data_IF_396409554099
#
_entry.id   IF_396409554099
#
_cell.length_a   1.000
_cell.length_b   1.000
_cell.length_c   1.000
_cell.angle_alpha   90.00
_cell.angle_beta   90.00
_cell.angle_gamma   90.00
#
_symmetry.space_group_name_H-M   'P 1'
#
loop_
_entity.id
_entity.type
_entity.pdbx_description
1 polymer ?
#
# COMPACT_ATOMS: atom_id res chain seq x y z
N UNK A 1 -55.68 7.02 2.02
CA UNK A 1 -54.74 8.32 3.21
C UNK A 1 -53.59 8.02 4.44
N UNK A 2 -52.46 7.79 3.49
CA UNK A 2 -51.50 7.25 4.99
C UNK A 2 -51.01 8.47 5.51
N UNK A 3 -51.17 9.65 5.92
CA UNK A 3 -51.14 10.75 6.43
C UNK A 3 -49.48 10.45 6.87
N UNK A 4 -48.41 10.74 6.60
CA UNK A 4 -46.95 11.35 6.53
C UNK A 4 -47.00 12.81 6.86
N UNK A 5 -46.08 12.27 8.10
CA UNK A 5 -45.96 13.67 9.02
C UNK A 5 -44.70 14.81 8.01
N UNK A 6 -45.03 15.84 8.47
CA UNK A 6 -44.50 17.26 8.11
C UNK A 6 -43.37 17.58 8.82
N UNK A 7 -43.11 17.03 9.66
CA UNK A 7 -41.88 17.10 10.94
C UNK A 7 -41.41 15.95 11.10
N UNK A 8 -40.05 16.61 12.08
CA UNK A 8 -39.47 15.84 13.15
C UNK A 8 -40.64 14.80 13.73
N UNK A 9 -41.20 13.05 13.43
CA UNK A 9 -41.85 12.70 13.99
C UNK A 9 -41.41 12.41 15.39
N UNK A 10 -42.13 12.64 16.85
CA UNK A 10 -41.67 12.45 18.20
C UNK A 10 -42.03 10.66 18.03
N UNK A 11 -41.05 9.64 18.77
CA UNK A 11 -40.86 8.60 19.02
C UNK A 11 -42.29 7.91 19.78
N UNK A 12 -43.57 8.60 19.63
CA UNK A 12 -44.79 8.08 20.22
C UNK A 12 -45.58 7.90 18.68
N UNK A 13 -45.01 9.05 17.88
CA UNK A 13 -46.11 8.90 16.84
C UNK A 13 -45.58 7.42 15.91
N UNK A 14 -44.48 6.91 15.93
CA UNK A 14 -43.90 6.47 15.41
C UNK A 14 -44.38 4.77 15.59
N UNK A 15 -44.30 4.76 16.47
CA UNK A 15 -44.75 3.68 17.31
C UNK A 15 -46.10 3.20 17.34
N UNK A 16 -47.01 4.36 17.44
CA UNK A 16 -48.50 4.08 17.37
C UNK A 16 -48.73 3.84 15.80
N UNK A 17 -48.45 4.50 14.63
CA UNK A 17 -48.38 3.79 13.44
C UNK A 17 -47.76 2.90 12.96
N UNK A 18 -47.25 2.13 13.10
CA UNK A 18 -46.66 0.60 13.35
C UNK A 18 -47.26 -0.36 14.20
N UNK A 19 -48.11 -0.07 14.82
CA UNK A 19 -48.33 -1.03 16.19
C UNK A 19 -49.49 -1.68 15.59
N UNK A 20 -49.10 -3.35 15.79
CA UNK A 20 -50.37 -4.50 15.35
C UNK A 20 -49.83 -4.82 13.70
N UNK A 21 -48.72 -4.64 13.25
CA UNK A 21 -48.25 -4.83 12.14
C UNK A 21 -47.39 -5.88 12.12
N UNK A 22 -47.74 -7.06 11.36
CA UNK A 22 -46.51 -8.68 11.41
C UNK A 22 -45.29 -8.01 11.49
N UNK A 23 -44.60 -7.02 10.85
CA UNK A 23 -43.59 -6.69 10.12
C UNK A 23 -43.35 -5.25 11.34
N UNK A 24 -43.76 -4.67 12.20
CA UNK A 24 -43.31 -3.42 13.21
C UNK A 24 -42.19 -2.80 13.16
N UNK A 25 -40.78 -3.94 12.84
CA UNK A 25 -39.61 -3.18 13.05
C UNK A 25 -39.12 -2.94 11.51
N UNK A 26 -39.97 -3.55 10.90
CA UNK A 26 -39.67 -2.82 9.78
C UNK A 26 -40.62 -2.03 8.89
N UNK A 27 -41.44 -1.80 9.33
CA UNK A 27 -42.44 -0.16 9.82
C UNK A 27 -41.97 0.76 10.27
N UNK A 28 -40.99 0.56 11.51
CA UNK A 28 -40.62 1.78 12.20
C UNK A 28 -39.49 2.18 11.35
N UNK A 29 -38.49 1.01 10.97
CA UNK A 29 -37.53 1.75 10.14
C UNK A 29 -37.68 2.55 8.98
N UNK A 30 -38.64 2.19 7.88
CA UNK A 30 -38.93 2.77 7.08
C UNK A 30 -39.95 3.85 7.46
N UNK A 31 -40.69 4.31 8.27
CA UNK A 31 -41.10 5.35 9.10
C UNK A 31 -40.21 6.64 9.19
N UNK A 32 -39.27 6.13 9.82
CA UNK A 32 -38.01 7.12 9.69
C UNK A 32 -37.42 7.75 8.78
N UNK A 33 -37.34 6.55 7.90
CA UNK A 33 -36.86 6.84 6.93
C UNK A 33 -37.46 7.53 5.66
N UNK A 34 -38.88 7.71 6.01
CA UNK A 34 -39.55 8.20 5.15
C UNK A 34 -40.10 10.00 5.74
N UNK A 35 -40.11 9.79 6.79
CA UNK A 35 -40.07 10.92 7.69
C UNK A 35 -38.84 11.91 7.32
N UNK A 36 -37.79 11.42 7.01
CA UNK A 36 -36.74 12.21 6.51
C UNK A 36 -36.28 12.76 5.12
N UNK A 37 -36.96 11.70 3.97
CA UNK A 37 -36.98 12.32 2.99
C UNK A 37 -38.44 12.98 3.06
N UNK A 38 -39.21 13.00 3.82
CA UNK A 38 -40.26 14.22 3.58
C UNK A 38 -39.74 15.97 3.85
N UNK A 39 -39.35 15.35 4.98
CA UNK A 39 -38.42 16.40 5.04
C UNK A 39 -37.52 17.23 4.19
N UNK A 40 -36.84 16.50 4.28
CA UNK A 40 -35.77 16.59 2.41
C UNK A 40 -36.32 17.43 1.38
N UNK A 41 -37.93 16.39 0.71
CA UNK A 41 -38.75 17.03 -0.05
C UNK A 41 -39.23 18.34 0.30
N UNK A 42 -39.71 18.39 1.19
CA UNK A 42 -40.53 19.72 1.87
C UNK A 42 -39.28 21.04 1.34
N UNK A 43 -38.24 20.71 2.35
CA UNK A 43 -36.91 21.73 1.69
C UNK A 43 -37.14 22.14 0.37
N UNK A 44 -36.53 21.33 -0.19
CA UNK A 44 -36.54 21.51 -2.21
C UNK A 44 -37.68 22.00 -2.51
N UNK A 45 -39.04 21.79 -2.11
CA UNK A 45 -40.05 22.21 -2.44
C UNK A 45 -40.48 23.66 -2.57
N UNK A 46 -39.46 23.80 -1.22
CA UNK A 46 -39.60 25.34 -0.65
C UNK A 46 -38.62 26.42 -1.62
N UNK A 47 -37.75 25.80 -1.51
CA UNK A 47 -36.88 26.66 -2.51
C UNK A 47 -37.06 26.04 -4.13
N UNK A 48 -37.68 25.24 -4.86
CA UNK A 48 -37.69 25.22 -6.12
C UNK A 48 -39.61 24.51 -6.25
N UNK A 49 -40.47 25.67 -5.67
CA UNK A 49 -42.32 25.27 -5.68
C UNK A 49 -42.59 24.62 -7.59
N UNK A 50 -41.90 25.01 -8.22
CA UNK A 50 -42.18 24.40 -9.55
C UNK A 50 -41.67 22.53 -9.76
N UNK A 51 -41.37 22.35 -8.44
CA UNK A 51 -40.84 20.86 -8.55
C UNK A 51 -41.85 20.25 -7.58
N UNK A 52 -42.40 20.52 -7.46
CA UNK A 52 -43.76 19.96 -6.47
C UNK A 52 -44.42 19.62 -7.31
N UNK A 53 -44.91 18.21 -6.92
CA UNK A 53 -46.29 17.39 -7.49
C UNK A 53 -47.16 17.69 -7.26
N UNK A 54 -48.17 18.16 -8.12
CA UNK A 54 -49.36 18.72 -7.80
C UNK A 54 -50.54 17.65 -7.03
N UNK A 55 -51.10 17.46 -5.77
CA UNK A 55 -51.69 16.19 -5.21
C UNK A 55 -52.05 15.81 -5.67
N UNK A 56 -53.16 16.36 -7.07
CA UNK A 56 -54.73 16.06 -7.52
C UNK A 56 -53.59 14.89 -8.47
N UNK A 57 -52.51 15.28 -9.00
CA UNK A 57 -51.83 14.25 -9.71
C UNK A 57 -51.33 12.74 -9.24
N UNK A 58 -50.66 13.18 -7.67
CA UNK A 58 -50.43 11.93 -7.16
C UNK A 58 -51.06 10.21 -7.30
N UNK A 59 -52.29 10.59 -7.52
CA UNK A 59 -53.61 9.51 -7.56
C UNK A 59 -54.32 8.97 -8.65
N UNK A 60 -53.26 9.73 -9.48
CA UNK A 60 -53.89 9.37 -10.87
C UNK A 60 -53.07 8.23 -11.63
N UNK A 61 -53.37 7.21 -13.01
CA UNK A 61 -53.15 5.89 -13.21
C UNK A 61 -51.74 6.63 -13.50
N UNK A 62 -51.17 7.56 -14.34
CA UNK A 62 -49.44 7.94 -14.73
C UNK A 62 -49.10 8.36 -13.41
N UNK A 63 -48.98 9.32 -12.84
CA UNK A 63 -48.16 8.30 -10.91
C UNK A 63 -48.19 7.11 -10.44
N UNK A 64 -48.91 6.67 -10.57
CA UNK A 64 -49.13 4.85 -10.50
C UNK A 64 -47.99 4.29 -11.04
N UNK A 65 -47.92 3.90 -12.86
CA UNK A 65 -46.95 4.03 -13.44
C UNK A 65 -45.57 4.53 -12.96
N UNK A 66 -45.73 5.57 -13.22
CA UNK A 66 -44.56 6.50 -12.80
C UNK A 66 -43.72 5.91 -11.43
N UNK A 67 -44.42 5.50 -10.25
CA UNK A 67 -43.62 4.99 -9.05
C UNK A 67 -43.65 3.54 -9.41
N UNK A 68 -44.20 2.67 -10.50
CA UNK A 68 -43.62 1.47 -10.46
C UNK A 68 -42.12 1.70 -11.08
N UNK A 69 -42.31 2.56 -11.97
CA UNK A 69 -40.66 2.62 -13.05
C UNK A 69 -39.90 2.89 -12.23
N UNK A 70 -40.20 4.15 -11.17
CA UNK A 70 -39.16 4.46 -10.14
C UNK A 70 -38.90 3.19 -9.37
N UNK A 71 -39.45 2.43 -8.96
CA UNK A 71 -38.90 1.06 -7.47
C UNK A 71 -38.34 0.11 -8.53
N UNK A 72 -38.61 -0.08 -10.01
CA UNK A 72 -37.87 -0.75 -10.86
C UNK A 72 -35.97 0.19 -10.67
N UNK A 73 -36.17 1.10 -11.07
CA UNK A 73 -34.83 1.41 -11.10
C UNK A 73 -34.25 1.78 -9.72
N UNK A 74 -34.63 1.84 -8.53
CA UNK A 74 -34.26 1.83 -7.21
C UNK A 74 -34.01 0.24 -7.15
N UNK A 75 -34.45 -0.44 -7.16
CA UNK A 75 -34.30 -2.18 -7.39
C UNK A 75 -33.12 -2.63 -7.80
N UNK A 76 -32.91 -1.94 -9.59
CA UNK A 76 -31.66 -1.99 -10.41
C UNK A 76 -30.59 -1.03 -9.69
N UNK A 77 -30.38 0.01 -9.27
CA UNK A 77 -29.42 0.59 -8.73
C UNK A 77 -28.65 0.07 -6.82
N UNK A 78 -30.52 -0.52 -6.58
CA UNK A 78 -29.51 -1.44 -4.92
C UNK A 78 -28.57 -2.47 -5.58
N UNK A 79 -29.48 -3.39 -6.67
CA UNK A 79 -28.67 -4.68 -7.52
C UNK A 79 -27.36 -3.95 -7.37
N UNK A 80 -26.62 -3.27 -8.48
CA UNK A 80 -25.54 -2.70 -8.77
C UNK A 80 -24.67 -2.16 -7.61
N UNK A 81 -25.25 -1.73 -6.42
CA UNK A 81 -24.62 -1.36 -5.63
C UNK A 81 -24.25 -2.31 -4.99
N UNK A 82 -25.09 -3.36 -3.95
CA UNK A 82 -24.99 -4.70 -3.57
C UNK A 82 -23.66 -5.56 -4.47
N UNK A 83 -23.77 -5.35 -5.94
CA UNK A 83 -22.90 -6.32 -7.01
C UNK A 83 -21.64 -5.46 -6.53
N UNK A 84 -21.15 -3.95 -6.51
CA UNK A 84 -20.38 -3.55 -6.33
C UNK A 84 -20.11 -4.05 -5.10
N UNK A 85 -20.53 -3.67 -3.75
CA UNK A 85 -19.95 -3.62 -2.61
C UNK A 85 -19.35 -5.15 -2.09
N UNK A 86 -20.21 -6.44 -2.67
CA UNK A 86 -19.89 -8.31 -2.72
C UNK A 86 -19.17 -8.52 -3.74
N UNK A 87 -18.87 -8.07 -5.25
CA UNK A 87 -17.61 -8.13 -5.74
C UNK A 87 -16.65 -7.54 -5.92
N UNK A 88 -16.96 -6.44 -6.52
CA UNK A 88 -15.32 -5.46 -6.85
C UNK A 88 -15.27 -4.87 -5.18
N UNK A 89 -15.51 -4.41 -4.47
CA UNK A 89 -14.89 -3.96 -3.62
C UNK A 89 -14.09 -4.48 -2.39
N UNK A 90 -14.16 -6.27 -2.40
CA UNK A 90 -13.66 -6.90 -1.69
C UNK A 90 -12.17 -7.37 -2.52
N UNK A 91 -12.65 -7.44 -3.70
CA UNK A 91 -11.34 -7.51 -4.78
C UNK A 91 -10.22 -6.56 -4.46
N UNK A 92 -10.93 -5.36 -4.77
CA UNK A 92 -9.99 -4.26 -4.78
C UNK A 92 -9.32 -3.79 -3.02
N UNK A 93 -9.85 -4.53 -2.19
CA UNK A 93 -9.23 -3.95 -0.81
C UNK A 93 -8.02 -5.40 -0.52
N UNK A 94 -8.66 -6.66 -1.50
CA UNK A 94 -7.51 -7.62 -1.24
C UNK A 94 -6.56 -7.44 -2.01
N UNK A 95 -6.42 -6.64 -3.21
CA UNK A 95 -5.74 -6.38 -4.21
C UNK A 95 -4.43 -4.90 -3.32
N UNK A 96 -5.54 -3.81 -2.38
CA UNK A 96 -4.37 -3.14 -1.94
C UNK A 96 -3.20 -3.74 -0.70
N UNK A 97 -3.89 -4.70 -0.06
CA UNK A 97 -3.66 -5.38 0.69
C UNK A 97 -2.64 -6.46 0.03
N UNK A 98 -2.49 -7.01 -0.90
CA UNK A 98 -1.60 -7.80 -1.60
C UNK A 98 -0.34 -6.55 -1.98
N UNK A 99 -0.76 -5.54 -2.93
CA UNK A 99 0.46 -4.28 -3.36
C UNK A 99 1.04 -4.21 -2.32
N UNK A 100 0.57 -3.80 -0.91
CA UNK A 100 1.28 -3.43 0.15
C UNK A 100 2.03 -4.24 0.64
N UNK A 101 1.72 -5.68 0.27
CA UNK A 101 2.31 -7.10 1.27
C UNK A 101 3.55 -7.36 0.11
N UNK A 102 3.88 -7.07 -1.17
CA UNK A 102 4.40 -7.11 -2.31
C UNK A 102 5.87 -5.94 -1.76
N UNK A 103 5.11 -4.57 -1.54
CA UNK A 103 6.35 -3.76 -1.24
C UNK A 103 6.53 -3.24 -0.10
N UNK A 104 6.29 -3.77 0.86
CA UNK A 104 6.64 -4.26 2.18
C UNK A 104 7.85 -5.47 2.39
N UNK A 105 7.47 -6.47 1.51
CA UNK A 105 8.23 -7.59 1.16
C UNK A 105 9.53 -6.78 0.62
N UNK A 106 9.46 -6.06 -0.24
CA UNK A 106 10.70 -5.61 -1.45
C UNK A 106 11.25 -4.91 -0.50
N UNK A 107 10.08 -3.82 0.23
CA UNK A 107 11.51 -2.40 1.36
C UNK A 107 12.43 -3.33 2.47
N UNK A 108 11.36 -4.19 3.05
CA UNK A 108 11.58 -4.92 4.72
C UNK A 108 12.40 -5.88 4.91
N UNK A 109 11.98 -7.41 3.75
CA UNK A 109 11.93 -8.66 3.90
C UNK A 109 10.15 -9.39 4.63
N UNK A 110 9.21 -8.11 4.99
CA UNK A 110 8.35 -8.74 5.55
C UNK A 110 6.71 -8.28 4.99
N UNK A 111 5.58 -8.95 4.66
CA UNK A 111 4.19 -8.88 4.19
C UNK A 111 3.67 -7.94 5.10
N UNK A 112 4.04 -7.25 6.52
CA UNK A 112 3.82 -6.39 7.57
C UNK A 112 4.58 -5.71 7.88
N UNK A 113 4.58 -4.38 7.61
CA UNK A 113 5.39 -3.11 8.35
C UNK A 113 5.40 -3.19 10.15
N UNK A 114 5.91 -3.78 10.75
CA UNK A 114 6.10 -3.14 11.95
C UNK A 114 6.00 -1.87 12.41
N UNK A 115 5.50 -1.36 13.05
CA UNK A 115 5.91 -0.07 14.23
C UNK A 115 6.93 0.65 14.39
N UNK A 116 7.29 0.02 14.96
CA UNK A 116 8.63 -0.34 15.68
C UNK A 116 9.43 -0.27 14.50
N UNK A 117 10.50 1.01 14.03
CA UNK A 117 11.70 1.21 13.35
C UNK A 117 12.69 -0.07 13.07
N UNK A 118 12.84 0.03 14.77
CA UNK A 118 14.60 -1.04 14.82
C UNK A 118 13.90 -2.52 14.11
N UNK A 119 12.47 -3.30 13.83
CA UNK A 119 11.93 -4.36 13.49
C UNK A 119 11.69 -4.08 12.09
N UNK A 120 11.66 -2.96 11.64
CA UNK A 120 11.06 -3.55 10.26
C UNK A 120 11.93 -3.49 9.06
N UNK A 121 13.12 -3.59 9.09
CA UNK A 121 13.96 -4.46 7.87
C UNK A 121 14.28 -5.33 8.77
N UNK A 122 13.86 -6.68 8.32
CA UNK A 122 14.45 -8.11 8.65
C UNK A 122 15.17 -8.51 8.05
N UNK A 123 16.32 -8.02 7.94
CA UNK A 123 17.88 -9.21 7.57
C UNK A 123 18.13 -10.73 8.64
N UNK A 124 17.85 -11.61 7.67
CA UNK A 124 18.24 -12.77 8.30
C UNK A 124 18.96 -13.52 8.54
N UNK A 125 20.34 -12.81 7.39
CA UNK A 125 21.62 -13.60 7.50
C UNK A 125 22.69 -12.43 8.79
N UNK A 126 23.66 -13.54 9.36
CA UNK A 126 24.66 -12.52 10.00
C UNK A 126 25.95 -13.63 9.21
N UNK A 127 27.05 -12.92 9.65
CA UNK A 127 28.35 -13.11 9.27
C UNK A 127 29.11 -12.28 9.04
N UNK A 128 30.18 -12.33 8.01
CA UNK A 128 31.33 -11.27 7.59
C UNK A 128 30.48 -10.40 6.64
N UNK A 129 30.78 -9.07 6.08
CA UNK A 129 30.39 -8.23 5.80
C UNK A 129 30.31 -8.64 4.30
N UNK A 130 31.63 -9.28 3.51
CA UNK A 130 31.31 -9.99 2.56
C UNK A 130 29.91 -10.38 2.11
N UNK A 131 29.62 -11.61 2.73
CA UNK A 131 28.79 -12.66 2.53
C UNK A 131 27.26 -11.84 3.05
N UNK A 132 27.34 -10.98 3.80
CA UNK A 132 26.18 -10.26 4.05
C UNK A 132 25.32 -8.87 3.25
N UNK A 133 26.91 -8.74 2.97
CA UNK A 133 26.38 -7.65 1.29
C UNK A 133 26.54 -8.33 -0.29
N UNK A 134 26.79 -9.64 -0.22
CA UNK A 134 26.96 -10.38 -1.31
C UNK A 134 25.23 -10.83 -1.07
N UNK A 135 24.86 -11.65 -2.72
CA UNK A 135 23.57 -12.17 -3.29
C UNK A 135 23.87 -14.11 -2.00
N UNK A 136 22.82 -14.36 -1.54
CA UNK A 136 21.45 -13.69 -1.56
C UNK A 136 20.80 -12.35 -0.59
N UNK A 137 21.75 -12.39 0.41
CA UNK A 137 21.48 -11.31 1.77
C UNK A 137 20.59 -10.24 1.42
N UNK A 138 21.91 -9.53 0.34
CA UNK A 138 21.64 -7.83 0.15
C UNK A 138 20.65 -8.04 -0.61
N UNK A 139 19.62 -9.42 -1.00
CA UNK A 139 18.82 -9.23 -1.79
C UNK A 139 17.33 -9.28 -1.68
N UNK A 140 17.20 -9.70 -0.38
CA UNK A 140 16.09 -9.91 0.49
C UNK A 140 15.59 -9.16 0.90
N UNK A 141 15.89 -7.59 0.56
CA UNK A 141 15.16 -6.48 0.72
C UNK A 141 15.95 -5.58 0.45
N UNK A 142 15.46 -4.29 0.00
CA UNK A 142 16.40 -3.08 -0.22
C UNK A 142 17.08 -2.36 0.91
N UNK A 143 16.08 -2.43 1.99
CA UNK A 143 16.35 -2.03 3.66
C UNK A 143 18.13 -3.04 3.79
N UNK A 144 18.33 -4.13 3.24
CA UNK A 144 19.40 -4.94 3.78
C UNK A 144 20.34 -4.23 2.80
N UNK A 145 19.94 -3.96 1.15
CA UNK A 145 20.97 -3.50 0.31
C UNK A 145 21.58 -1.92 0.70
N UNK A 146 20.53 -0.84 1.41
CA UNK A 146 20.92 0.69 1.82
C UNK A 146 22.05 0.42 2.74
N UNK A 147 21.00 -0.98 3.89
CA UNK A 147 22.57 -1.24 5.09
C UNK A 147 23.71 -1.30 4.41
N UNK A 148 24.30 -1.91 2.94
CA UNK A 148 25.62 -2.31 2.34
C UNK A 148 26.18 -1.24 2.36
N UNK A 149 25.50 -0.41 1.36
CA UNK A 149 26.08 0.60 0.91
C UNK A 149 26.18 2.10 1.67
N UNK A 150 25.26 1.80 3.00
CA UNK A 150 25.46 3.42 3.79
C UNK A 150 26.04 2.95 5.42
N UNK A 151 25.80 1.98 5.92
CA UNK A 151 26.52 1.73 6.83
C UNK A 151 28.55 1.47 6.82
N UNK A 152 28.30 1.75 7.69
CA UNK A 152 30.05 1.43 8.33
C UNK A 152 30.41 0.04 9.06
N UNK A 153 30.68 -0.70 8.39
CA UNK A 153 31.00 -2.59 9.45
C UNK A 153 32.38 -1.96 10.27
N UNK A 154 32.37 -1.92 11.39
CA UNK A 154 33.49 -2.73 12.17
C UNK A 154 34.56 -1.18 12.13
N UNK A 155 35.59 -0.96 13.40
CA UNK A 155 35.83 0.46 13.67
C UNK A 155 37.23 0.61 11.73
N UNK A 156 37.23 -0.29 11.02
CA UNK A 156 38.13 0.68 10.30
C UNK A 156 37.61 0.99 8.96
N UNK A 157 36.35 1.22 8.99
CA UNK A 157 35.13 1.94 7.85
C UNK A 157 34.81 2.95 8.93
N UNK A 158 35.61 4.58 8.45
CA UNK A 158 36.02 5.67 8.89
C UNK A 158 34.78 6.92 8.42
N UNK A 159 34.83 6.26 6.87
CA UNK A 159 34.03 7.48 6.00
C UNK A 159 32.57 7.35 6.06
N UNK A 160 32.10 8.17 6.22
CA UNK A 160 30.42 8.80 6.22
C UNK A 160 30.00 8.50 4.92
N UNK A 161 30.16 7.58 4.27
CA UNK A 161 29.66 7.24 2.67
C UNK A 161 28.09 7.66 2.22
N UNK A 162 27.13 7.46 2.79
CA UNK A 162 25.60 8.25 2.45
C UNK A 162 25.82 9.49 3.36
N UNK A 163 26.60 10.59 3.91
CA UNK A 163 26.55 11.49 4.80
C UNK A 163 26.16 11.13 6.10
N UNK A 164 26.94 12.41 7.03
CA UNK A 164 26.54 12.41 8.59
C UNK A 164 25.35 12.17 8.78
N UNK A 165 24.98 11.32 9.68
CA UNK A 165 23.76 11.21 10.38
C UNK A 165 23.38 10.31 9.41
N UNK A 166 23.37 9.94 8.15
CA UNK A 166 22.71 8.75 7.56
C UNK A 166 23.83 7.76 7.91
N UNK A 167 24.93 7.98 7.96
CA UNK A 167 26.07 6.37 7.99
C UNK A 167 26.01 5.76 9.41
N UNK A 168 25.15 4.63 9.78
CA UNK A 168 25.63 3.98 10.63
C UNK A 168 26.80 3.51 11.13
N UNK A 169 27.58 3.51 11.79
CA UNK A 169 28.47 2.69 12.41
C UNK A 169 28.57 1.37 13.53
N UNK A 170 28.14 0.07 12.60
CA UNK A 170 28.00 -1.59 13.31
C UNK A 170 29.29 -2.03 13.84
N UNK A 171 29.45 -1.91 15.15
CA UNK A 171 30.42 -2.48 15.80
C UNK A 171 30.49 -4.25 15.52
N UNK A 172 29.34 -4.57 15.27
CA UNK A 172 29.14 -6.35 14.91
C UNK A 172 28.01 -6.19 13.97
N UNK A 173 28.15 -7.72 12.96
CA UNK A 173 27.78 -7.65 12.23
C UNK A 173 26.46 -9.03 11.84
N UNK A 174 25.70 -8.85 13.40
CA UNK A 174 24.63 -9.20 14.09
C UNK A 174 23.18 -8.99 13.67
N UNK A 175 22.61 -9.69 13.58
CA UNK A 175 20.92 -8.80 13.21
C UNK A 175 20.34 -7.81 14.25
N UNK A 176 20.84 -7.51 15.14
CA UNK A 176 20.18 -7.00 16.49
C UNK A 176 21.08 -5.30 15.98
N UNK A 177 22.47 -5.68 15.93
CA UNK A 177 23.12 -4.39 15.23
C UNK A 177 22.51 -3.69 13.53
N UNK A 178 22.66 -4.68 13.00
CA UNK A 178 22.01 -4.40 11.44
C UNK A 178 20.58 -3.81 11.41
N UNK A 179 19.54 -4.30 12.58
CA UNK A 179 18.39 -3.78 12.51
C UNK A 179 18.57 -2.12 13.10
N UNK A 180 19.39 -2.01 14.27
CA UNK A 180 19.70 -0.76 14.81
C UNK A 180 20.32 0.69 13.98
N UNK A 181 21.22 -0.17 13.33
CA UNK A 181 22.13 0.53 11.89
C UNK A 181 21.17 0.74 10.77
N UNK A 182 20.23 -0.24 10.67
CA UNK A 182 18.59 0.40 9.86
C UNK A 182 18.02 1.79 10.19
N UNK A 183 17.52 1.86 11.60
CA UNK A 183 17.24 3.12 11.47
C UNK A 183 17.70 4.57 11.57
N UNK A 184 19.01 4.57 11.59
CA UNK A 184 19.75 5.79 11.44
C UNK A 184 19.06 6.10 10.18
N UNK A 185 19.83 5.23 9.02
CA UNK A 185 19.03 5.65 7.59
C UNK A 185 17.73 5.56 7.23
N UNK A 186 17.35 4.61 7.87
CA UNK A 186 15.75 5.15 7.44
C UNK A 186 14.95 6.50 8.64
N UNK A 187 15.37 7.31 9.41
CA UNK A 187 15.29 8.67 9.91
C UNK A 187 15.31 9.59 9.10
N UNK A 188 16.41 9.61 7.90
CA UNK A 188 16.64 10.09 6.64
C UNK A 188 15.76 9.92 5.48
N UNK A 189 15.50 8.78 5.13
CA UNK A 189 14.50 8.22 4.15
C UNK A 189 13.27 8.42 4.83
N UNK A 190 12.55 8.97 5.38
CA UNK A 190 11.58 9.79 5.85
C UNK A 190 11.12 11.77 5.97
N UNK A 191 12.51 11.96 5.21
CA UNK A 191 12.46 13.08 4.75
C UNK A 191 12.44 13.30 3.48
N UNK A 192 11.81 12.26 2.44
CA UNK A 192 11.31 11.92 1.05
C UNK A 192 10.25 12.26 0.95
N UNK A 193 10.14 13.42 -0.26
CA UNK A 193 8.42 13.34 0.10
C UNK A 193 7.74 11.57 -0.58
N UNK A 194 6.28 11.85 0.36
CA UNK A 194 5.38 10.68 -0.56
C UNK A 194 5.28 10.87 -1.45
N UNK A 195 5.52 9.72 -2.53
CA UNK A 195 5.39 9.93 -4.06
C UNK A 195 3.71 8.82 -4.59
N UNK A 196 2.95 9.24 -4.96
CA UNK A 196 1.65 8.07 -5.85
C UNK A 196 2.56 6.92 -6.45
N UNK A 197 2.20 5.67 -5.70
CA UNK A 197 2.39 4.46 -6.07
C UNK A 197 1.96 4.60 -7.50
N UNK A 198 2.56 3.88 -8.54
CA UNK A 198 2.01 3.24 -9.61
C UNK A 198 3.10 2.51 -10.56
N UNK A 199 2.46 1.82 -11.16
CA UNK A 199 2.98 0.49 -11.80
C UNK A 199 4.16 1.12 -12.62
N UNK A 200 4.30 2.46 -13.73
CA UNK A 200 4.99 3.23 -14.03
C UNK A 200 6.34 3.71 -13.47
N UNK A 201 5.83 4.09 -12.23
CA UNK A 201 6.98 4.91 -11.12
C UNK A 201 7.60 3.70 -10.26
N UNK A 202 7.26 2.55 -10.00
CA UNK A 202 7.89 1.37 -9.48
C UNK A 202 8.97 0.60 -10.71
N UNK A 203 8.64 0.74 -12.05
CA UNK A 203 9.86 0.47 -13.08
C UNK A 203 10.65 1.35 -13.35
N UNK A 204 10.24 2.53 -13.50
CA UNK A 204 11.46 3.76 -13.77
C UNK A 204 12.50 3.91 -12.17
N UNK A 205 11.73 3.88 -11.02
CA UNK A 205 13.01 4.04 -9.97
C UNK A 205 13.41 2.51 -9.68
N UNK A 206 13.22 1.38 -10.32
CA UNK A 206 14.25 0.11 -10.56
C UNK A 206 15.00 0.09 -11.59
N UNK A 207 14.29 0.61 -12.98
CA UNK A 207 15.46 0.57 -13.54
C UNK A 207 16.25 2.19 -13.35
N UNK A 208 16.33 3.14 -12.91
CA UNK A 208 17.01 3.88 -12.29
C UNK A 208 18.02 3.38 -11.04
N UNK A 209 17.69 2.57 -10.30
CA UNK A 209 18.61 1.69 -9.22
C UNK A 209 19.52 0.89 -9.83
N UNK A 210 19.23 -0.04 -10.62
CA UNK A 210 19.94 -0.86 -11.93
C UNK A 210 21.01 0.23 -12.62
N UNK A 211 20.10 0.90 -13.18
CA UNK A 211 21.83 2.03 -14.04
C UNK A 211 22.52 2.35 -12.78
N UNK A 212 21.93 2.29 -11.63
CA UNK A 212 23.76 2.68 -10.87
C UNK A 212 24.21 1.51 -10.45
N UNK A 213 24.32 0.39 -11.01
CA UNK A 213 24.93 -0.64 -11.17
C UNK A 213 26.43 -0.62 -11.81
N UNK A 214 27.41 -0.92 -11.05
CA UNK A 214 28.89 -0.92 -11.48
C UNK A 214 29.39 -2.04 -12.17
N UNK A 215 29.92 -2.67 -13.02
CA UNK A 215 30.61 -3.46 -13.21
C UNK A 215 32.14 -3.56 -13.27
N UNK A 216 33.05 -3.89 -12.37
CA UNK A 216 34.31 -4.46 -12.12
C UNK A 216 34.95 -5.25 -12.84
N UNK A 217 36.00 -5.67 -13.07
CA UNK A 217 37.04 -6.23 -13.25
C UNK A 217 37.13 -6.48 -14.99
N UNK A 218 37.92 -7.89 -15.17
CA UNK A 218 38.89 -8.31 -15.99
C UNK A 218 38.31 -9.98 -16.72
N UNK A 219 38.21 -10.14 -17.86
CA UNK A 219 37.81 -11.51 -18.19
C UNK A 219 38.04 -12.72 -17.29
N UNK A 220 36.97 -13.21 -16.48
CA UNK A 220 36.71 -14.36 -15.72
C UNK A 220 36.53 -14.22 -14.12
N UNK A 221 36.45 -12.70 -13.80
CA UNK A 221 36.18 -11.72 -12.29
C UNK A 221 35.41 -10.63 -12.50
N UNK A 222 34.25 -11.13 -13.31
CA UNK A 222 33.46 -9.56 -13.65
C UNK A 222 32.79 -9.72 -11.99
N UNK A 223 32.61 -8.19 -11.12
CA UNK A 223 31.64 -7.68 -10.24
C UNK A 223 30.30 -6.87 -10.84
N UNK A 224 28.90 -7.26 -10.72
CA UNK A 224 28.19 -6.41 -10.44
C UNK A 224 28.00 -5.91 -8.82
N UNK A 225 28.14 -4.42 -8.91
CA UNK A 225 27.94 -3.93 -7.55
C UNK A 225 27.40 -2.39 -8.09
N UNK A 226 26.46 -2.31 -6.58
CA UNK A 226 26.08 -1.02 -6.29
C UNK A 226 26.99 -0.34 -5.21
N UNK A 227 27.10 1.15 -4.92
CA UNK A 227 27.99 1.88 -4.43
C UNK A 227 29.61 1.97 -4.40
N UNK A 228 30.14 2.11 -3.64
CA UNK A 228 31.46 2.01 -3.34
C UNK A 228 32.42 0.98 -3.15
N UNK A 229 32.92 0.48 -3.98
CA UNK A 229 33.85 -0.50 -4.31
C UNK A 229 35.50 -0.21 -4.18
N UNK A 230 36.00 -1.02 -3.05
CA UNK A 230 37.57 -0.72 -3.44
C UNK A 230 38.69 -1.69 -4.41
N UNK A 231 39.61 -1.73 -4.46
CA UNK A 231 40.53 -2.27 -5.70
C UNK A 231 39.80 -4.10 -5.68
N UNK A 232 39.19 -4.46 -5.08
CA UNK A 232 39.11 -5.91 -5.16
C UNK A 232 37.55 -5.76 -5.84
N UNK A 233 37.01 -7.23 -6.04
CA UNK A 233 35.81 -7.37 -6.63
C UNK A 233 34.73 -7.63 -5.57
N UNK A 234 35.00 -7.57 -4.56
CA UNK A 234 34.15 -8.00 -3.41
C UNK A 234 33.49 -6.85 -2.48
N UNK A 235 32.23 -7.20 -1.69
CA UNK A 235 32.18 -5.74 -0.84
C UNK A 235 32.67 -6.18 0.68
N UNK A 236 33.74 -5.91 0.84
CA UNK A 236 34.30 -6.13 1.63
C UNK A 236 34.58 -5.13 2.79
N UNK A 237 35.08 -5.68 4.09
CA UNK A 237 35.33 -4.60 5.34
C UNK A 237 36.33 -3.79 4.99
N UNK A 238 36.65 -2.82 4.02
CA UNK A 238 37.85 -1.71 4.00
C UNK A 238 37.36 -0.45 4.02
N UNK A 239 38.52 0.35 4.20
CA UNK A 239 38.25 1.30 4.34
C UNK A 239 37.79 2.65 3.21
N UNK A 240 36.82 3.21 3.52
CA UNK A 240 36.57 4.21 2.61
C UNK A 240 35.45 3.56 1.55
N UNK A 241 35.20 2.00 1.71
CA UNK A 241 33.94 1.30 1.03
C UNK A 241 33.05 0.88 1.42
N UNK A 242 32.16 1.33 0.71
CA UNK A 242 30.62 0.54 1.35
C UNK A 242 30.12 0.28 -0.26
N UNK A 243 29.49 -1.17 -0.11
CA UNK A 243 29.26 -1.91 -1.71
C UNK A 243 28.30 -3.27 -1.25
N UNK A 244 27.21 -2.98 -2.43
CA UNK A 244 26.07 -4.39 -2.21
C UNK A 244 26.58 -5.38 -3.82
N UNK A 245 27.12 -6.56 -3.51
CA UNK A 245 27.41 -6.91 -4.40
C UNK A 245 26.12 -8.01 -4.74
N UNK A 246 25.52 -7.79 -6.36
CA UNK A 246 24.68 -8.30 -7.01
C UNK A 246 25.34 -9.37 -8.24
N UNK A 247 26.94 -9.90 -7.83
CA UNK A 247 27.23 -10.28 -9.45
C UNK A 247 27.06 -11.51 -9.63
N UNK A 248 26.00 -11.96 -8.64
CA UNK A 248 25.30 -14.08 -9.13
C UNK A 248 24.20 -13.81 -9.64
N UNK A 249 23.13 -11.91 -9.93
CA UNK A 249 22.06 -11.97 -10.51
C UNK A 249 22.68 -11.59 -12.54
N UNK A 250 23.87 -11.83 -12.26
CA UNK A 250 24.11 -11.84 -13.59
C UNK A 250 24.93 -13.12 -14.20
N UNK A 251 24.83 -13.44 -15.55
CA UNK A 251 25.29 -14.68 -15.55
C UNK A 251 26.84 -14.48 -16.84
N UNK A 252 27.76 -13.78 -15.42
CA UNK A 252 29.25 -12.93 -16.16
C UNK A 252 30.29 -14.51 -17.10
N UNK A 253 29.36 -15.70 -16.97
CA UNK A 253 30.17 -16.67 -17.45
C UNK A 253 28.50 -17.81 -18.19
N UNK A 254 28.82 -18.98 -19.64
CA UNK A 254 28.13 -19.30 -20.06
C UNK A 254 27.22 -20.05 -19.50
N UNK A 255 28.18 -20.79 -18.42
CA UNK A 255 27.91 -21.87 -17.16
C UNK A 255 27.11 -21.44 -16.02
N UNK A 256 26.67 -20.06 -15.89
CA UNK A 256 26.35 -19.53 -14.58
C UNK A 256 24.60 -19.60 -14.76
N UNK A 257 23.83 -19.87 -13.77
CA UNK A 257 22.22 -19.77 -13.43
C UNK A 257 22.18 -18.10 -12.75
N UNK A 258 22.21 -17.03 -13.18
CA UNK A 258 21.21 -15.84 -12.77
C UNK A 258 20.46 -16.12 -11.55
N UNK A 259 21.26 -15.56 -10.03
CA UNK A 259 19.93 -15.90 -9.20
C UNK A 259 19.16 -14.28 -9.01
N UNK A 260 18.14 -14.69 -8.87
CA UNK A 260 16.47 -13.68 -8.48
C UNK A 260 17.10 -12.88 -7.66
N UNK A 261 17.08 -11.56 -8.08
CA UNK A 261 16.78 -10.66 -6.54
C UNK A 261 15.37 -10.48 -6.09
N UNK A 262 15.98 -10.73 -4.92
CA UNK A 262 14.19 -11.01 -4.13
C UNK A 262 13.50 -9.63 -4.39
N UNK A 263 13.93 -8.32 -3.81
CA UNK A 263 13.59 -7.36 -3.58
C UNK A 263 12.71 -6.48 -4.94
N UNK A 264 13.25 -6.87 -5.71
CA UNK A 264 13.27 -7.12 -7.39
C UNK A 264 12.22 -7.81 -8.19
N UNK A 265 11.92 -8.63 -7.33
CA UNK A 265 10.47 -9.72 -7.66
C UNK A 265 9.34 -9.11 -7.18
N UNK A 266 9.71 -9.03 -5.92
CA UNK A 266 8.10 -8.69 -4.98
C UNK A 266 8.20 -7.11 -5.57
N UNK A 267 8.93 -6.14 -6.03
CA UNK A 267 8.55 -4.78 -6.68
C UNK A 267 7.73 -4.46 -8.04
N UNK A 268 8.41 -6.04 -8.63
CA UNK A 268 7.77 -6.27 -10.61
C UNK A 268 6.05 -6.77 -9.95
N UNK A 269 5.69 -7.98 -8.58
CA UNK A 269 4.76 -8.20 -8.73
C UNK A 269 3.63 -6.95 -8.32
N UNK A 270 4.40 -6.13 -7.44
CA UNK A 270 3.42 -4.85 -6.45
C UNK A 270 3.04 -4.22 -7.51
N UNK A 271 3.64 -3.71 -8.94
CA UNK A 271 3.89 -3.34 -10.65
C UNK A 271 2.16 -4.29 -11.28
N UNK A 272 2.40 -5.44 -11.00
CA UNK A 272 1.48 -6.22 -11.66
C UNK A 272 0.04 -6.76 -11.52
N UNK A 273 0.04 -6.25 -10.45
CA UNK A 273 -1.45 -6.34 -9.36
C UNK A 273 -2.19 -4.63 -10.00
#
# INVERSE_FOLDING_TARGET
VLNTPTKAASDLGEKAACQGQNNQTQCEADFKKWAHLNIQATTKETASPESKIPSGLLNTPAASAARLALEELIAEATALQEEFNTQYKPNLENLEAKIKADLNKAAYNSPTLEDNARKRCKITKSGNTEALCALPAVGEALCATVMCVCAKFGVTQTSDVCGSGATAQLTANDQTRLKTGYDTIHGVCKNYPAEKITAELIESKIAALKSMFKTKGDSGNMAMVLGIIGTTHQCKKVASTACADFTKSSAFKTTETPEAIAWEVNLRKAAEN
#
